data_IF_413087775339
#
_entry.id   IF_413087775339
#
_cell.length_a   1.000
_cell.length_b   1.000
_cell.length_c   1.000
_cell.angle_alpha   90.00
_cell.angle_beta   90.00
_cell.angle_gamma   90.00
#
_symmetry.space_group_name_H-M   'P 1'
#
loop_
_entity.id
_entity.type
_entity.pdbx_description
1 polymer ?
#
# COMPACT_ATOMS: atom_id res chain seq x y z
N UNK A 1 -11.75 3.63 32.25
CA UNK A 1 -10.60 3.60 30.90
C UNK A 1 -10.49 3.32 29.88
N UNK A 2 -10.67 3.29 28.46
CA UNK A 2 -10.07 2.18 27.67
C UNK A 2 -9.01 2.79 26.95
N UNK A 3 -7.90 1.59 26.65
CA UNK A 3 -6.89 1.96 25.49
C UNK A 3 -7.38 1.58 24.00
N UNK A 4 -6.51 2.66 23.13
CA UNK A 4 -6.66 2.02 22.18
C UNK A 4 -6.22 3.25 21.01
N UNK A 5 -6.59 3.88 19.93
CA UNK A 5 -6.18 4.46 18.69
C UNK A 5 -7.25 5.32 18.30
N UNK A 6 -6.70 7.01 18.84
CA UNK A 6 -7.40 7.78 18.03
C UNK A 6 -6.79 8.27 16.14
N UNK A 7 -7.79 8.35 15.56
CA UNK A 7 -7.34 8.72 14.17
C UNK A 7 -8.22 10.15 13.87
N UNK A 8 -7.33 11.00 13.14
CA UNK A 8 -7.64 11.78 12.82
C UNK A 8 -8.27 11.85 11.25
N UNK A 9 -9.65 12.36 10.62
CA UNK A 9 -9.40 12.53 9.56
C UNK A 9 -9.70 13.75 8.98
N UNK A 10 -9.08 14.51 8.37
CA UNK A 10 -8.71 16.04 8.24
C UNK A 10 -9.61 16.49 6.70
N UNK A 11 -9.53 15.95 5.74
CA UNK A 11 -10.02 15.84 4.79
C UNK A 11 -11.97 15.75 4.33
N UNK A 12 -12.03 15.33 5.57
CA UNK A 12 -13.30 15.50 6.05
C UNK A 12 -14.21 17.31 6.55
N UNK A 13 -14.04 17.88 6.73
CA UNK A 13 -13.72 19.04 7.64
C UNK A 13 -14.29 19.98 6.32
N UNK A 14 -14.08 20.38 5.11
CA UNK A 14 -14.13 20.98 4.11
C UNK A 14 -15.77 20.04 2.79
N UNK A 15 -16.29 18.89 3.74
CA UNK A 15 -17.33 18.34 2.83
C UNK A 15 -18.47 18.60 3.61
N UNK A 16 -19.67 18.30 2.71
CA UNK A 16 -21.11 18.66 3.35
C UNK A 16 -21.36 17.41 4.11
N UNK A 17 -22.22 17.35 5.15
CA UNK A 17 -23.08 16.28 6.34
C UNK A 17 -23.06 14.58 5.32
N UNK A 18 -23.61 15.04 4.50
CA UNK A 18 -23.90 13.89 3.51
C UNK A 18 -22.75 13.29 3.15
N UNK A 19 -22.24 13.96 2.48
CA UNK A 19 -20.70 13.51 1.93
C UNK A 19 -19.69 13.12 3.22
N UNK A 20 -19.66 13.49 4.09
CA UNK A 20 -19.04 13.13 5.31
C UNK A 20 -19.39 11.92 6.14
N UNK A 21 -20.78 11.36 6.15
CA UNK A 21 -21.04 10.29 6.53
C UNK A 21 -20.52 9.20 5.51
N UNK A 22 -20.83 9.17 4.49
CA UNK A 22 -20.41 8.59 3.01
C UNK A 22 -19.24 8.55 3.39
N UNK A 23 -17.98 8.99 3.18
CA UNK A 23 -16.50 8.97 3.41
C UNK A 23 -16.11 8.37 5.15
N UNK A 24 -16.81 8.44 6.46
CA UNK A 24 -16.29 7.99 7.38
C UNK A 24 -17.12 6.36 7.22
N UNK A 25 -18.01 6.11 6.85
CA UNK A 25 -18.77 4.52 6.97
C UNK A 25 -17.69 4.10 6.12
N UNK A 26 -17.04 4.38 4.51
CA UNK A 26 -15.99 4.07 3.93
C UNK A 26 -14.87 3.51 4.54
N UNK A 27 -14.30 4.59 5.51
CA UNK A 27 -13.65 4.64 6.10
C UNK A 27 -13.16 3.36 7.77
N UNK A 28 -14.23 3.23 8.12
CA UNK A 28 -14.70 2.43 9.31
C UNK A 28 -14.82 0.93 8.39
N UNK A 29 -15.22 0.54 7.33
CA UNK A 29 -15.15 -0.42 6.69
C UNK A 29 -14.05 -0.46 6.01
N UNK A 30 -12.80 0.33 5.96
CA UNK A 30 -11.69 0.05 4.99
C UNK A 30 -10.71 -0.33 6.69
N UNK A 31 -11.18 -0.11 7.86
CA UNK A 31 -10.23 -0.38 9.34
C UNK A 31 -10.85 -1.38 9.32
N UNK A 32 -12.39 -2.08 9.45
CA UNK A 32 -12.67 -3.08 10.31
C UNK A 32 -12.16 -4.48 8.82
N UNK A 33 -12.15 -4.29 7.72
CA UNK A 33 -11.35 -4.90 7.18
C UNK A 33 -10.30 -5.30 7.06
N UNK A 34 -9.72 -4.34 7.12
CA UNK A 34 -7.93 -4.66 7.44
C UNK A 34 -7.48 -4.95 8.82
N UNK A 35 -8.59 -4.69 9.49
CA UNK A 35 -8.24 -5.48 10.80
C UNK A 35 -8.36 -6.56 11.50
N UNK A 36 -9.68 -7.37 10.72
CA UNK A 36 -10.22 -8.69 10.52
C UNK A 36 -9.47 -9.45 9.49
N UNK A 37 -8.81 -9.38 8.25
CA UNK A 37 -7.57 -9.75 7.40
C UNK A 37 -6.57 -9.93 8.41
N UNK A 38 -5.83 -9.25 9.24
CA UNK A 38 -4.84 -9.78 10.04
C UNK A 38 -5.07 -10.03 11.26
N UNK A 39 -6.39 -10.50 11.73
CA UNK A 39 -6.90 -11.64 12.58
C UNK A 39 -7.24 -11.15 14.16
N UNK A 40 -7.24 -9.58 13.99
CA UNK A 40 -7.65 -8.81 15.02
C UNK A 40 -9.10 -9.23 15.60
N UNK A 41 -9.58 -9.06 16.94
CA UNK A 41 -10.90 -9.72 17.17
C UNK A 41 -10.79 -8.56 18.08
N UNK A 42 -11.64 -8.15 18.81
CA UNK A 42 -12.79 -7.40 19.93
C UNK A 42 -12.30 -6.44 19.98
N UNK A 43 -12.17 -5.81 18.39
CA UNK A 43 -12.11 -4.00 18.86
C UNK A 43 -13.51 -3.41 18.19
N UNK A 44 -13.34 -2.36 18.79
CA UNK A 44 -14.50 -1.28 18.19
C UNK A 44 -15.00 -0.02 17.75
N UNK A 45 -14.75 0.33 16.76
CA UNK A 45 -14.61 1.70 16.04
C UNK A 45 -15.20 2.73 16.49
N UNK A 46 -14.97 3.57 16.93
CA UNK A 46 -16.09 4.69 17.46
C UNK A 46 -15.72 5.77 16.74
N UNK A 47 -17.09 6.84 16.16
CA UNK A 47 -16.67 7.82 15.51
C UNK A 47 -16.88 8.99 16.56
N UNK A 48 -16.10 10.00 16.49
CA UNK A 48 -16.18 11.22 17.51
C UNK A 48 -15.97 12.72 16.33
N UNK A 49 -16.95 13.00 16.00
CA UNK A 49 -16.51 14.07 15.13
C UNK A 49 -15.86 13.72 13.81
N UNK A 50 -15.08 14.48 13.43
CA UNK A 50 -14.11 14.00 12.23
C UNK A 50 -12.97 13.16 12.90
N UNK A 51 -13.14 11.92 13.99
CA UNK A 51 -12.14 11.40 14.00
C UNK A 51 -12.86 9.77 14.88
N UNK A 52 -11.94 9.15 14.39
CA UNK A 52 -12.90 7.76 14.68
C UNK A 52 -11.49 7.15 16.04
N UNK A 53 -11.96 6.33 17.38
CA UNK A 53 -11.61 5.98 18.20
C UNK A 53 -11.42 3.95 17.94
N UNK A 54 -10.62 4.03 17.93
CA UNK A 54 -10.57 2.19 17.83
C UNK A 54 -10.39 1.67 18.93
N UNK A 55 -11.35 1.16 19.95
CA UNK A 55 -10.89 0.39 21.14
C UNK A 55 -10.15 -0.69 20.99
N UNK A 56 -9.80 -0.97 21.83
CA UNK A 56 -8.18 -1.84 21.51
C UNK A 56 -7.33 -1.90 22.60
N UNK A 57 -7.18 -3.45 23.36
CA UNK A 57 -6.29 -3.54 24.85
C UNK A 57 -5.31 -3.32 24.27
N UNK A 58 -4.72 -3.70 23.45
CA UNK A 58 -3.34 -4.03 22.94
C UNK A 58 -3.04 -3.01 21.55
N UNK A 59 -2.73 -1.35 21.52
CA UNK A 59 -3.02 -0.44 20.51
C UNK A 59 -2.14 -0.54 19.78
N UNK A 60 -0.38 -0.85 20.58
CA UNK A 60 0.46 -1.27 19.73
C UNK A 60 0.56 -2.32 18.17
N UNK A 61 -0.07 -3.50 18.82
CA UNK A 61 -0.03 -4.42 18.09
C UNK A 61 -0.49 -4.05 16.11
N UNK A 62 -1.76 -3.25 16.73
CA UNK A 62 -2.46 -2.87 15.02
C UNK A 62 -2.20 -1.53 14.37
N UNK A 63 -1.21 -0.90 14.70
CA UNK A 63 0.29 0.45 14.52
C UNK A 63 0.63 0.09 13.31
N UNK A 64 0.72 -1.27 12.28
CA UNK A 64 1.45 -1.52 11.40
C UNK A 64 0.33 -1.82 10.25
N UNK A 65 -0.81 -2.44 10.86
CA UNK A 65 -2.22 -2.41 10.04
C UNK A 65 -2.42 -0.58 9.65
N UNK A 66 -2.77 0.17 10.69
CA UNK A 66 -2.76 1.44 10.20
C UNK A 66 -2.02 2.24 9.34
N UNK A 67 -0.89 1.87 9.06
CA UNK A 67 0.10 2.04 8.18
C UNK A 67 0.13 2.32 7.00
N UNK A 68 -1.25 0.99 6.88
CA UNK A 68 -1.45 0.33 5.00
C UNK A 68 -2.36 0.95 4.98
N UNK A 69 -3.37 1.35 5.58
CA UNK A 69 -5.10 1.18 5.44
C UNK A 69 -5.05 3.26 4.49
N UNK A 70 -5.25 3.47 3.14
CA UNK A 70 -5.78 4.78 2.56
C UNK A 70 -6.64 4.86 3.34
N UNK A 71 -6.24 6.72 3.55
CA UNK A 71 -6.91 7.39 4.26
C UNK A 71 -6.86 7.90 5.86
N UNK A 72 -5.96 6.94 6.39
CA UNK A 72 -5.32 7.49 7.58
C UNK A 72 -4.34 8.23 7.69
N UNK A 73 -3.88 9.41 8.14
CA UNK A 73 -3.38 10.30 7.75
C UNK A 73 -2.45 10.66 8.83
N UNK A 74 -2.75 10.76 10.21
CA UNK A 74 -2.91 10.60 11.65
C UNK A 74 -3.19 9.65 12.41
N UNK A 75 -2.53 9.22 13.26
CA UNK A 75 -3.20 8.46 14.66
C UNK A 75 -2.53 8.76 15.59
N UNK A 76 -2.87 8.78 16.68
CA UNK A 76 -2.13 8.46 18.21
C UNK A 76 -2.62 7.32 18.89
N UNK A 77 -2.11 6.42 19.93
CA UNK A 77 -2.11 5.41 20.89
C UNK A 77 -2.75 6.52 22.05
N UNK A 78 -3.87 6.09 22.74
CA UNK A 78 -4.33 6.75 23.69
C UNK A 78 -4.95 6.17 24.64
N UNK A 79 -5.32 6.90 26.06
CA UNK A 79 -6.37 5.89 26.45
C UNK A 79 -7.42 7.24 26.52
N UNK A 80 -8.94 6.73 26.42
CA UNK A 80 -9.80 7.17 26.29
C UNK A 80 -10.67 6.66 27.54
N UNK A 81 -11.53 8.18 28.59
CA UNK A 81 -12.72 7.81 29.64
C UNK A 81 -13.57 8.98 29.31
N UNK A 82 -14.78 8.63 29.57
CA UNK A 82 -16.05 9.65 30.44
C UNK A 82 -15.31 10.00 31.10
N UNK A 83 -16.56 11.46 31.63
CA UNK A 83 -15.78 12.32 32.51
C UNK A 83 -17.39 13.30 32.98
N UNK A 84 -17.70 13.83 34.37
CA UNK A 84 -18.59 14.01 34.57
C UNK A 84 -18.49 15.32 35.25
N UNK A 85 -17.06 15.50 35.94
CA UNK A 85 -16.49 17.51 36.27
C UNK A 85 -15.20 17.93 35.53
N UNK A 86 -14.79 18.81 35.26
CA UNK A 86 -13.09 19.77 34.82
C UNK A 86 -12.71 18.96 36.01
N UNK A 87 -12.28 18.91 36.75
CA UNK A 87 -11.83 18.48 38.24
C UNK A 87 -11.63 16.77 37.82
N UNK A 88 -12.30 16.17 37.55
CA UNK A 88 -11.89 14.94 36.94
C UNK A 88 -11.57 14.61 35.91
N UNK A 89 -11.41 15.68 34.75
CA UNK A 89 -10.58 15.67 33.33
C UNK A 89 -9.42 16.06 33.83
N UNK A 90 -8.49 17.14 34.73
CA UNK A 90 -7.48 17.50 35.40
C UNK A 90 -6.99 16.39 35.68
N UNK A 91 -7.71 15.30 37.04
CA UNK A 91 -6.62 14.32 37.45
C UNK A 91 -6.64 13.35 36.89
N UNK A 92 -7.52 12.84 35.82
CA UNK A 92 -7.17 11.56 35.34
C UNK A 92 -5.98 12.25 34.14
N UNK A 93 -6.32 12.92 33.61
CA UNK A 93 -4.96 13.40 32.87
C UNK A 93 -3.70 13.72 33.21
N UNK A 94 -3.46 14.11 34.89
CA UNK A 94 -2.84 14.81 35.46
C UNK A 94 -1.46 13.34 35.30
N UNK A 95 -2.60 12.02 36.28
CA UNK A 95 -1.91 10.94 36.39
C UNK A 95 -1.78 9.82 35.07
N UNK A 96 -2.07 10.26 33.61
CA UNK A 96 -1.31 9.66 33.21
C UNK A 96 -0.17 10.48 32.47
N UNK A 97 0.24 11.45 33.04
CA UNK A 97 1.07 12.40 31.93
C UNK A 97 2.33 12.82 32.89
N UNK A 98 2.21 12.66 34.27
CA UNK A 98 2.85 12.95 35.60
C UNK A 98 4.23 11.73 35.52
N UNK A 99 4.42 10.59 35.35
CA UNK A 99 5.52 9.93 34.91
C UNK A 99 5.88 9.97 33.49
N UNK A 100 5.61 10.27 32.44
CA UNK A 100 6.36 10.73 31.63
C UNK A 100 6.98 12.36 31.74
N UNK A 101 6.74 13.19 32.33
CA UNK A 101 7.59 14.12 32.79
C UNK A 101 9.09 14.18 33.30
N UNK A 102 9.46 13.13 33.58
CA UNK A 102 10.37 13.08 34.55
C UNK A 102 11.52 13.88 34.05
N UNK A 103 12.62 14.87 34.64
CA UNK A 103 13.31 15.41 33.60
C UNK A 103 13.57 15.83 32.62
N UNK A 104 11.89 16.20 31.95
CA UNK A 104 11.56 16.84 31.06
C UNK A 104 10.94 18.36 30.51
N UNK A 105 11.24 19.08 29.72
CA UNK A 105 10.45 20.11 29.55
C UNK A 105 9.56 19.80 28.57
N UNK A 106 8.09 20.51 29.20
CA UNK A 106 6.23 20.11 28.14
C UNK A 106 5.82 21.07 28.15
N UNK A 107 4.72 20.84 27.41
CA UNK A 107 3.34 21.62 26.99
C UNK A 107 2.58 20.88 27.36
N UNK A 108 1.18 21.31 27.47
CA UNK A 108 0.00 20.98 27.47
C UNK A 108 -0.78 21.75 26.32
N UNK A 109 -1.10 20.69 25.25
CA UNK A 109 -2.17 21.20 24.04
C UNK A 109 -3.25 20.33 24.20
N UNK A 110 -4.33 21.63 24.49
CA UNK A 110 -5.89 20.85 24.30
C UNK A 110 -6.77 21.19 23.11
N UNK A 111 -7.69 20.49 23.47
CA UNK A 111 -8.64 21.15 22.03
C UNK A 111 -10.13 20.65 22.91
N UNK A 112 -10.79 20.95 22.58
CA UNK A 112 -12.19 20.89 22.63
C UNK A 112 -13.50 20.79 21.66
N UNK A 113 -13.98 19.86 21.98
CA UNK A 113 -15.32 19.75 20.93
C UNK A 113 -16.90 19.73 21.81
N UNK A 114 -17.82 20.36 21.69
CA UNK A 114 -19.20 20.42 22.21
C UNK A 114 -18.85 21.60 23.34
N UNK A 115 -20.58 21.38 23.73
CA UNK A 115 -20.69 22.68 24.77
C UNK A 115 -20.26 22.32 26.41
N UNK A 116 -19.03 22.81 26.58
CA UNK A 116 -18.48 22.98 27.94
C UNK A 116 -18.37 24.50 28.79
N UNK A 117 -18.46 23.99 30.00
CA UNK A 117 -18.34 25.10 30.74
C UNK A 117 -16.95 26.14 30.85
N UNK A 118 -15.65 25.11 30.26
CA UNK A 118 -14.36 25.40 30.44
C UNK A 118 -13.87 26.03 28.66
N UNK A 119 -12.83 26.68 28.80
CA UNK A 119 -12.11 26.82 27.72
C UNK A 119 -10.96 25.68 27.19
N UNK A 120 -10.48 25.63 26.33
CA UNK A 120 -9.78 24.73 26.06
C UNK A 120 -8.09 25.35 26.53
N UNK A 121 -8.09 26.43 26.50
CA UNK A 121 -6.93 27.54 27.25
C UNK A 121 -6.59 27.40 28.55
N UNK A 122 -7.98 26.98 29.31
CA UNK A 122 -7.81 27.09 30.45
C UNK A 122 -7.82 25.41 30.97
N UNK A 123 -7.94 24.67 30.49
CA UNK A 123 -7.75 23.10 30.36
C UNK A 123 -6.19 23.19 30.08
N UNK A 124 -5.66 23.89 29.48
CA UNK A 124 -4.21 23.70 29.07
C UNK A 124 -3.30 24.02 30.09
N UNK A 125 -3.94 25.03 30.78
CA UNK A 125 -3.18 26.09 31.91
C UNK A 125 -2.91 25.47 33.24
N UNK A 126 -4.24 24.86 33.64
CA UNK A 126 -4.75 24.10 35.07
C UNK A 126 -3.76 23.18 34.63
N UNK A 127 -3.75 22.32 33.85
CA UNK A 127 -3.38 20.76 33.70
C UNK A 127 -1.53 21.46 33.88
N UNK A 128 -1.10 22.46 33.12
CA UNK A 128 0.32 22.42 32.78
C UNK A 128 0.66 22.66 34.23
N UNK A 129 0.05 23.78 34.99
CA UNK A 129 0.52 24.21 36.23
C UNK A 129 0.71 22.66 37.35
N UNK A 130 -0.05 21.93 37.26
CA UNK A 130 -0.28 21.02 38.04
C UNK A 130 1.04 19.88 37.81
N UNK A 131 1.13 19.80 36.57
CA UNK A 131 2.50 19.15 35.92
C UNK A 131 3.96 19.76 35.95
N UNK A 132 3.89 20.59 36.76
CA UNK A 132 5.08 21.40 36.68
C UNK A 132 6.15 20.78 37.66
N UNK A 133 5.57 20.51 38.86
CA UNK A 133 6.21 20.22 39.81
C UNK A 133 6.58 18.32 39.34
N UNK A 134 6.59 18.11 38.26
CA UNK A 134 6.59 16.78 38.54
C UNK A 134 7.72 16.25 36.90
N UNK A 135 8.37 18.26 36.44
CA UNK A 135 8.98 17.89 34.65
C UNK A 135 10.17 18.76 35.05
N UNK A 136 10.75 19.20 34.27
CA UNK A 136 11.89 19.96 34.01
C UNK A 136 11.57 21.40 33.89
N UNK A 137 10.43 21.64 34.05
CA UNK A 137 9.50 22.74 33.41
C UNK A 137 8.70 23.28 31.84
N UNK A 138 8.25 24.17 31.89
CA UNK A 138 7.35 24.29 30.54
C UNK A 138 8.02 25.30 29.75
N UNK A 139 8.13 24.60 28.87
CA UNK A 139 8.53 25.26 27.19
C UNK A 139 7.48 24.84 26.14
N UNK A 140 6.65 26.49 26.05
CA UNK A 140 6.03 26.49 25.05
C UNK A 140 6.18 26.40 22.94
N UNK A 141 7.52 26.23 22.99
CA UNK A 141 7.85 26.37 21.78
C UNK A 141 8.81 25.35 21.74
N UNK A 142 10.10 24.50 22.09
CA UNK A 142 10.59 23.76 21.75
C UNK A 142 10.45 22.37 22.96
N UNK A 143 9.33 22.08 23.65
CA UNK A 143 9.20 21.22 24.26
C UNK A 143 9.66 19.38 23.96
N UNK A 144 10.03 18.69 24.99
CA UNK A 144 10.58 17.80 24.61
C UNK A 144 9.24 16.15 24.61
N UNK A 145 8.04 16.90 25.36
CA UNK A 145 7.05 16.41 25.60
C UNK A 145 5.71 16.94 25.66
N UNK A 146 5.12 16.92 24.58
CA UNK A 146 3.60 17.71 24.39
C UNK A 146 2.53 16.15 24.96
N UNK A 147 1.95 17.08 25.72
CA UNK A 147 0.38 16.50 26.50
C UNK A 147 -0.51 17.12 25.36
N UNK A 148 -1.39 16.06 24.59
CA UNK A 148 -2.60 16.06 24.51
C UNK A 148 -3.58 16.19 25.29
N UNK A 149 -4.33 17.23 25.00
CA UNK A 149 -5.70 16.40 26.13
C UNK A 149 -6.98 17.12 24.84
N UNK A 150 -8.06 15.76 24.13
CA UNK A 150 -8.91 16.69 23.71
C UNK A 150 -10.27 16.26 24.20
N UNK A 151 -11.13 17.15 24.25
CA UNK A 151 -12.36 16.31 25.03
C UNK A 151 -13.08 16.71 23.81
N UNK A 152 -13.68 15.62 23.46
CA UNK A 152 -15.12 15.37 22.79
C UNK A 152 -16.44 15.06 23.28
N UNK A 153 -17.43 16.27 23.69
CA UNK A 153 -18.49 15.92 24.08
C UNK A 153 -18.29 15.58 25.97
N UNK A 154 -18.58 13.81 26.33
CA UNK A 154 -18.37 13.65 27.56
C UNK A 154 -17.08 12.73 27.68
N UNK A 155 -16.20 12.69 26.34
CA UNK A 155 -15.12 11.94 26.69
C UNK A 155 -13.85 12.80 26.31
N UNK A 156 -13.03 12.36 26.89
CA UNK A 156 -11.73 12.88 26.81
C UNK A 156 -10.53 11.70 26.25
N UNK A 157 -9.81 12.34 25.75
CA UNK A 157 -8.35 11.45 25.23
C UNK A 157 -7.09 12.47 25.43
N UNK A 158 -5.77 11.22 26.46
CA UNK A 158 -4.89 12.11 26.28
C UNK A 158 -3.47 11.40 25.76
N UNK A 159 -3.23 11.95 24.99
CA UNK A 159 -1.44 11.29 24.32
C UNK A 159 -0.34 12.40 23.95
N UNK A 160 0.94 11.84 23.81
CA UNK A 160 1.41 12.50 23.63
C UNK A 160 2.01 12.63 21.97
N UNK A 161 1.69 12.33 21.10
CA UNK A 161 2.27 12.40 19.90
C UNK A 161 1.40 11.51 18.98
N UNK A 162 1.69 12.37 17.76
CA UNK A 162 0.90 11.81 16.54
C UNK A 162 2.10 11.13 15.59
N UNK A 163 1.21 9.76 15.33
CA UNK A 163 2.36 9.23 14.14
C UNK A 163 1.43 9.55 12.47
N UNK A 164 2.70 9.68 11.70
CA UNK A 164 2.10 9.33 10.27
C UNK A 164 1.49 8.10 9.69
N UNK A 165 -0.12 8.25 9.19
CA UNK A 165 -0.66 6.87 8.55
C UNK A 165 -0.20 6.76 7.27
N UNK A 166 -0.99 6.38 6.31
CA UNK A 166 -0.42 6.03 4.48
C UNK A 166 -1.12 8.04 4.34
N UNK A 167 -1.86 8.38 4.26
CA UNK A 167 -2.49 9.46 4.02
C UNK A 167 -3.37 8.47 2.74
N UNK A 168 -3.95 9.64 2.04
CA UNK A 168 -4.59 9.97 1.17
C UNK A 168 -6.28 10.12 1.44
N UNK A 169 -6.89 9.03 0.75
CA UNK A 169 -8.79 8.80 1.08
C UNK A 169 -8.95 7.53 1.03
N UNK A 170 -10.16 7.24 2.18
CA UNK A 170 -10.53 6.09 2.11
C UNK A 170 -10.90 5.05 0.81
N UNK A 171 -10.86 4.13 1.12
CA UNK A 171 -11.15 3.11 0.04
C UNK A 171 -12.36 2.88 -0.58
N UNK A 172 -12.78 3.18 -1.54
CA UNK A 172 -13.94 3.47 -2.52
C UNK A 172 -14.80 4.68 -2.60
N UNK A 173 -13.91 5.51 -2.05
CA UNK A 173 -14.25 7.13 -2.06
C UNK A 173 -14.46 7.82 -3.35
N UNK A 174 -13.52 7.26 -4.52
CA UNK A 174 -13.36 8.04 -5.52
C UNK A 174 -13.59 7.21 -7.12
N UNK A 175 -14.39 5.93 -6.72
CA UNK A 175 -15.06 5.37 -7.81
C UNK A 175 -14.21 4.11 -7.96
N UNK A 176 -14.18 3.46 -9.31
CA UNK A 176 -13.48 2.41 -9.54
C UNK A 176 -12.41 2.53 -10.96
N UNK A 177 -10.98 1.53 -10.67
CA UNK A 177 -10.89 1.86 -11.70
C UNK A 177 -10.30 0.12 -12.40
N UNK A 178 -9.35 0.23 -13.65
CA UNK A 178 -9.15 -1.15 -13.77
C UNK A 178 -7.41 -0.94 -14.06
N UNK A 179 -6.46 -1.40 -13.65
CA UNK A 179 -5.14 -1.19 -13.85
C UNK A 179 -4.50 -2.08 -15.07
N UNK A 180 -3.14 -1.98 -15.78
CA UNK A 180 -2.59 -2.44 -16.75
C UNK A 180 -1.64 -3.27 -15.57
N UNK A 181 -1.44 -4.39 -15.53
CA UNK A 181 -0.29 -4.77 -14.51
C UNK A 181 0.42 -5.88 -14.91
N UNK A 182 1.60 -5.91 -14.73
CA UNK A 182 2.90 -6.41 -15.50
C UNK A 182 3.30 -6.91 -14.07
N UNK A 183 3.58 -6.50 -13.16
CA UNK A 183 3.99 -6.71 -12.50
C UNK A 183 5.44 -6.29 -12.25
N UNK A 184 5.84 -5.27 -13.51
CA UNK A 184 7.16 -4.31 -13.18
C UNK A 184 7.24 -3.09 -12.57
N UNK A 185 8.42 -2.75 -12.06
CA UNK A 185 8.18 -1.65 -11.28
C UNK A 185 7.46 -0.65 -11.20
N UNK A 186 7.33 0.14 -12.26
CA UNK A 186 6.10 0.67 -12.44
C UNK A 186 4.36 0.58 -12.35
N UNK A 187 4.20 -0.41 -12.57
CA UNK A 187 2.58 -0.87 -12.01
C UNK A 187 1.88 -1.30 -10.92
N UNK A 188 2.90 -1.85 -9.86
CA UNK A 188 2.56 -1.38 -8.71
C UNK A 188 2.46 -0.38 -7.92
N UNK A 189 3.41 0.47 -8.29
CA UNK A 189 3.16 1.82 -7.98
C UNK A 189 2.11 2.92 -7.79
N UNK A 190 1.88 2.92 -9.59
CA UNK A 190 0.78 3.37 -10.03
C UNK A 190 -0.84 2.54 -9.24
N UNK A 191 -0.68 0.65 -9.38
CA UNK A 191 -1.80 0.91 -8.81
C UNK A 191 -1.60 1.05 -6.89
N UNK A 192 -0.76 1.36 -6.36
CA UNK A 192 -0.31 1.88 -5.18
C UNK A 192 -0.63 3.49 -4.99
N UNK A 193 -0.52 4.08 -5.65
CA UNK A 193 -1.05 5.61 -5.88
C UNK A 193 -2.24 5.68 -6.41
N UNK A 194 -2.92 5.04 -7.05
CA UNK A 194 -4.83 4.86 -7.24
C UNK A 194 -5.54 4.30 -6.13
N UNK A 195 -5.00 3.20 -5.28
CA UNK A 195 -5.65 2.63 -3.80
C UNK A 195 -5.52 3.81 -2.93
N UNK A 196 -4.24 4.44 -2.54
CA UNK A 196 -3.88 5.73 -1.81
C UNK A 196 -4.91 6.82 -2.02
N UNK A 197 -5.58 7.21 -3.89
CA UNK A 197 -6.63 8.24 -3.72
C UNK A 197 -7.74 7.67 -3.60
N UNK A 198 -8.51 6.40 -3.03
CA UNK A 198 -9.79 6.15 -2.47
C UNK A 198 -10.29 5.21 -3.53
N UNK A 199 -9.40 4.89 -4.59
CA UNK A 199 -10.48 4.22 -5.88
C UNK A 199 -10.45 2.62 -5.33
N UNK A 200 -11.20 1.97 -5.54
CA UNK A 200 -11.37 0.50 -5.79
C UNK A 200 -10.40 0.04 -7.15
N UNK A 201 -9.97 -1.01 -6.86
CA UNK A 201 -8.51 -1.37 -8.47
C UNK A 201 -8.74 -2.55 -9.18
N UNK A 202 -9.03 -2.84 -9.65
CA UNK A 202 -9.17 -4.44 -10.28
C UNK A 202 -8.22 -4.19 -11.39
N UNK A 203 -7.12 -5.48 -12.03
CA UNK A 203 -6.10 -5.44 -12.38
C UNK A 203 -6.48 -6.29 -14.22
N UNK A 204 -5.61 -5.76 -14.61
CA UNK A 204 -5.80 -6.74 -15.81
C UNK A 204 -4.09 -6.82 -16.19
N UNK A 205 -3.74 -8.51 -16.35
CA UNK A 205 -2.17 -8.84 -16.84
C UNK A 205 -2.87 -9.92 -18.15
N UNK A 206 -1.65 -9.02 -19.11
CA UNK A 206 -1.49 -9.55 -20.66
C UNK A 206 -0.42 -10.40 -20.79
N UNK A 207 -0.82 -11.50 -20.96
CA UNK A 207 0.34 -13.03 -20.45
C UNK A 207 0.69 -13.48 -21.87
N UNK A 208 1.79 -12.63 -22.34
CA UNK A 208 2.71 -13.15 -23.43
C UNK A 208 4.05 -14.03 -23.20
N UNK A 209 3.87 -14.65 -21.85
CA UNK A 209 4.90 -15.58 -21.90
C UNK A 209 4.59 -16.70 -21.30
N UNK A 210 3.68 -17.17 -20.86
CA UNK A 210 3.00 -18.26 -20.16
C UNK A 210 3.52 -18.28 -18.45
N UNK A 211 3.63 -19.66 -17.92
CA UNK A 211 3.72 -20.01 -16.55
C UNK A 211 5.32 -19.66 -16.39
N UNK A 212 5.68 -19.41 -16.51
CA UNK A 212 7.18 -18.68 -15.89
C UNK A 212 6.93 -17.60 -15.09
N UNK A 213 6.60 -16.19 -16.01
CA UNK A 213 6.46 -15.02 -15.24
C UNK A 213 5.19 -15.16 -14.14
N UNK A 214 4.15 -15.87 -14.78
CA UNK A 214 2.60 -15.82 -13.92
C UNK A 214 3.30 -15.91 -12.29
N UNK A 215 4.08 -16.33 -11.94
CA UNK A 215 3.82 -16.90 -10.68
C UNK A 215 4.32 -15.38 -9.97
N UNK A 216 6.12 -14.46 -10.56
CA UNK A 216 6.25 -13.71 -10.29
C UNK A 216 5.15 -12.25 -10.38
N UNK A 217 4.74 -12.05 -11.30
CA UNK A 217 3.33 -10.88 -11.68
C UNK A 217 2.28 -10.96 -10.14
N UNK A 218 2.18 -12.63 -9.86
CA UNK A 218 1.00 -12.37 -9.30
C UNK A 218 1.28 -12.48 -7.45
N UNK A 219 2.63 -12.91 -7.69
CA UNK A 219 3.52 -12.49 -6.00
C UNK A 219 3.24 -10.96 -6.15
N UNK A 220 3.79 -10.12 -6.74
CA UNK A 220 3.88 -8.92 -6.87
C UNK A 220 2.25 -7.92 -6.26
N UNK A 221 1.30 -8.98 -7.10
CA UNK A 221 0.19 -8.23 -7.27
C UNK A 221 -0.87 -8.70 -5.55
N UNK A 222 -0.70 -10.20 -5.81
CA UNK A 222 -1.03 -10.35 -4.30
C UNK A 222 -0.59 -9.51 -2.90
N UNK A 223 0.35 -9.36 -3.00
CA UNK A 223 1.18 -8.01 -2.04
C UNK A 223 0.46 -6.84 -1.68
N UNK A 224 0.16 -6.26 -3.04
CA UNK A 224 -0.35 -5.25 -3.06
C UNK A 224 -1.65 -4.98 -2.43
N UNK A 225 -2.26 -6.19 -3.21
CA UNK A 225 -3.77 -6.11 -2.75
C UNK A 225 -3.72 -6.39 -1.36
N UNK A 226 -3.50 -7.58 -0.69
CA UNK A 226 -3.40 -7.43 0.90
C UNK A 226 -2.65 -6.56 1.42
N UNK A 227 -1.84 -5.75 1.44
CA UNK A 227 -1.61 -4.89 2.05
C UNK A 227 -2.70 -2.90 1.71
N UNK A 228 -2.64 -3.20 0.81
CA UNK A 228 -3.24 -1.81 0.23
C UNK A 228 -4.64 -1.94 -0.07
N UNK A 229 -5.31 -2.82 -0.62
CA UNK A 229 -6.79 -3.01 -1.17
C UNK A 229 -7.78 -3.32 -0.11
N UNK A 230 -8.88 -2.62 1.04
CA UNK A 230 -9.07 -3.07 1.82
C UNK A 230 -10.74 -2.58 1.35
N UNK A 231 -11.77 -3.60 1.92
CA UNK A 231 -13.39 -2.60 1.97
C UNK A 231 -14.08 -3.55 0.74
N UNK A 232 -13.54 -4.34 -0.21
CA UNK A 232 -13.78 -5.04 -1.26
C UNK A 232 -12.72 -6.26 -1.72
N UNK A 233 -13.20 -6.91 -2.45
CA UNK A 233 -12.53 -7.85 -3.18
C UNK A 233 -12.24 -7.94 -4.75
N UNK A 234 -10.69 -7.04 -4.60
CA UNK A 234 -10.08 -6.78 -5.99
C UNK A 234 -10.56 -7.97 -6.97
N UNK A 235 -10.11 -7.91 -8.46
CA UNK A 235 -10.53 -8.88 -9.41
C UNK A 235 -9.29 -8.66 -10.29
N UNK A 236 -8.46 -9.93 -10.56
CA UNK A 236 -7.47 -10.10 -11.71
C UNK A 236 -8.03 -10.52 -13.03
N UNK A 237 -8.04 -9.92 -14.39
CA UNK A 237 -8.18 -10.05 -15.52
C UNK A 237 -7.12 -10.77 -16.16
N UNK A 238 -6.83 -12.27 -16.08
CA UNK A 238 -5.67 -12.74 -17.08
C UNK A 238 -6.09 -12.82 -18.36
N UNK A 239 -5.75 -12.78 -19.40
CA UNK A 239 -5.83 -12.60 -20.26
C UNK A 239 -4.48 -13.69 -21.12
N UNK A 240 -4.35 -14.37 -21.68
CA UNK A 240 -3.64 -15.49 -22.35
C UNK A 240 -3.59 -14.57 -23.87
N UNK A 241 -2.25 -14.18 -23.99
CA UNK A 241 -2.09 -13.50 -25.08
C UNK A 241 -0.27 -13.73 -25.89
N UNK A 242 -0.03 -15.35 -25.56
CA UNK A 242 0.83 -16.09 -26.32
C UNK A 242 1.09 -15.99 -27.83
N UNK A 243 0.01 -15.98 -28.09
CA UNK A 243 0.05 -16.02 -29.40
C UNK A 243 -0.10 -14.22 -29.93
N UNK A 244 -0.21 -13.27 -29.17
CA UNK A 244 0.06 -11.96 -30.00
C UNK A 244 1.27 -11.68 -29.89
N UNK A 245 2.65 -11.82 -29.69
CA UNK A 245 4.00 -11.58 -30.14
C UNK A 245 4.12 -11.86 -31.92
N UNK A 246 3.69 -12.92 -32.23
CA UNK A 246 4.03 -13.44 -33.39
C UNK A 246 2.66 -13.37 -34.25
N UNK A 247 1.22 -12.54 -33.96
CA UNK A 247 0.32 -11.88 -34.43
C UNK A 247 1.25 -10.48 -34.73
N UNK A 248 1.63 -9.61 -34.19
CA UNK A 248 2.41 -8.99 -34.23
C UNK A 248 3.43 -8.43 -35.47
N UNK A 249 4.40 -9.76 -35.21
CA UNK A 249 5.48 -9.72 -36.08
C UNK A 249 4.93 -10.09 -37.42
N UNK A 250 4.03 -10.63 -37.78
CA UNK A 250 3.31 -10.84 -39.00
C UNK A 250 2.40 -9.72 -39.69
N UNK A 251 1.77 -8.68 -38.79
CA UNK A 251 0.48 -8.13 -39.52
C UNK A 251 1.46 -6.34 -38.95
N UNK A 252 2.53 -6.30 -38.20
CA UNK A 252 3.02 -4.78 -37.86
C UNK A 252 4.34 -4.69 -38.27
N UNK A 253 4.42 -3.30 -39.12
CA UNK A 253 6.13 -3.16 -38.79
C UNK A 253 6.65 -3.05 -37.55
N UNK A 254 7.70 -3.78 -37.86
CA UNK A 254 8.83 -3.71 -36.92
C UNK A 254 8.90 -2.18 -35.59
N UNK A 255 9.23 -1.09 -36.51
CA UNK A 255 8.78 0.28 -35.92
C UNK A 255 7.98 0.54 -35.08
N UNK A 256 6.94 -0.40 -35.32
CA UNK A 256 5.11 0.27 -34.68
C UNK A 256 4.71 -0.96 -34.43
N UNK A 257 5.48 -1.72 -33.91
CA UNK A 257 5.17 -3.02 -33.06
C UNK A 257 4.76 -2.80 -31.86
N UNK A 258 5.44 -1.85 -31.02
CA UNK A 258 5.74 -1.45 -29.55
C UNK A 258 4.04 -0.45 -29.27
N UNK A 259 3.85 0.36 -30.53
CA UNK A 259 2.51 1.27 -30.53
C UNK A 259 1.38 0.05 -30.91
N UNK A 260 1.41 -0.70 -31.53
CA UNK A 260 0.34 -1.57 -32.05
C UNK A 260 0.57 -2.12 -30.53
N UNK A 261 1.21 -2.82 -30.00
CA UNK A 261 1.30 -3.70 -28.72
C UNK A 261 0.30 -3.00 -27.42
N UNK A 262 0.53 -1.91 -27.20
CA UNK A 262 -0.15 -0.92 -26.37
C UNK A 262 -1.39 -0.64 -26.97
N UNK A 263 -2.04 -0.35 -28.03
CA UNK A 263 -3.31 -0.39 -28.33
C UNK A 263 -3.72 -1.94 -28.34
N UNK A 264 -3.28 -2.50 -28.41
CA UNK A 264 -3.91 -4.11 -28.11
C UNK A 264 -4.18 -3.76 -26.22
N UNK A 265 -3.22 -3.51 -25.77
CA UNK A 265 -3.19 -3.58 -24.21
C UNK A 265 -4.32 -2.30 -24.07
N UNK A 266 -4.41 -1.23 -24.48
CA UNK A 266 -5.67 -0.60 -24.01
C UNK A 266 -7.27 -0.88 -24.37
N UNK A 267 -7.20 -1.24 -25.60
CA UNK A 267 -7.96 -1.92 -26.21
C UNK A 267 -9.16 -3.02 -25.26
N UNK A 268 -8.03 -3.97 -25.07
CA UNK A 268 -8.30 -5.03 -23.97
C UNK A 268 -8.81 -4.82 -22.61
N UNK A 269 -8.14 -3.24 -21.98
CA UNK A 269 -8.52 -2.90 -20.88
C UNK A 269 -10.11 -1.76 -20.99
N UNK A 270 -10.43 -1.49 -22.48
CA UNK A 270 -11.73 -0.65 -23.06
C UNK A 270 -12.52 -2.31 -23.05
N UNK A 271 -12.65 -3.03 -23.21
CA UNK A 271 -13.41 -4.28 -23.70
C UNK A 271 -13.84 -4.77 -21.78
N UNK A 272 -12.91 -4.59 -20.68
CA UNK A 272 -13.07 -5.16 -19.89
C UNK A 272 -13.50 -4.00 -18.36
N UNK A 273 -12.96 -2.63 -19.17
CA UNK A 273 -14.18 -1.52 -18.05
C UNK A 273 -15.76 -2.02 -17.43
N UNK A 274 -16.44 -2.56 -18.75
CA UNK A 274 -17.95 -2.52 -18.22
C UNK A 274 -17.62 -3.93 -17.46
N UNK A 275 -17.09 -4.86 -17.04
CA UNK A 275 -17.10 -6.31 -16.74
C UNK A 275 -16.65 -5.92 -15.81
N UNK A 276 -15.58 -5.80 -15.32
CA UNK A 276 -15.04 -4.62 -14.01
C UNK A 276 -15.65 -3.83 -13.07
N UNK A 277 -16.87 -3.33 -13.66
CA UNK A 277 -17.62 -2.28 -13.25
C UNK A 277 -16.36 -0.78 -13.07
N UNK A 278 -15.53 -0.90 -13.76
CA UNK A 278 -14.53 0.31 -13.50
C UNK A 278 -14.72 1.58 -14.93
N UNK A 279 -14.34 2.95 -14.64
CA UNK A 279 -14.59 3.89 -15.18
C UNK A 279 -13.06 4.41 -15.95
N UNK A 280 -12.30 3.94 -15.39
CA UNK A 280 -10.96 4.23 -15.87
C UNK A 280 -9.84 3.39 -16.19
N UNK A 281 -9.13 3.35 -17.17
CA UNK A 281 -7.47 2.32 -17.32
C UNK A 281 -7.02 3.18 -16.66
N UNK A 282 -5.52 2.64 -15.66
CA UNK A 282 -4.72 2.88 -15.24
C UNK A 282 -3.64 2.52 -15.57
N UNK A 283 -2.46 3.11 -15.64
CA UNK A 283 -0.79 2.82 -16.78
C UNK A 283 0.43 3.41 -15.86
N UNK A 284 1.25 2.85 -15.47
CA UNK A 284 2.36 3.15 -14.72
C UNK A 284 3.00 3.34 -15.96
N UNK A 285 2.74 4.48 -16.91
CA UNK A 285 3.50 5.67 -18.13
C UNK A 285 4.20 6.41 -17.11
N UNK A 286 5.54 6.60 -17.35
CA UNK A 286 6.17 7.99 -17.50
C UNK A 286 6.54 8.69 -18.61
N UNK A 287 6.70 9.87 -18.67
CA UNK A 287 7.10 10.51 -19.66
C UNK A 287 8.60 10.23 -20.19
N UNK A 288 8.64 9.90 -21.26
CA UNK A 288 10.14 9.46 -22.06
C UNK A 288 10.99 8.44 -21.09
N UNK A 289 10.36 7.47 -20.60
CA UNK A 289 11.04 6.41 -20.03
C UNK A 289 10.83 5.57 -21.42
N UNK A 290 10.30 5.21 -21.94
CA UNK A 290 10.04 4.70 -23.06
C UNK A 290 9.65 4.77 -24.48
N UNK A 291 9.86 4.45 -25.36
CA UNK A 291 9.66 4.95 -27.43
C UNK A 291 7.85 5.30 -27.12
N UNK A 292 7.35 4.42 -26.63
CA UNK A 292 5.63 4.50 -26.57
C UNK A 292 5.30 5.09 -25.33
N UNK A 293 5.90 6.20 -25.01
CA UNK A 293 6.17 7.29 -23.91
C UNK A 293 6.06 8.47 -24.22
N UNK A 294 6.05 9.20 -25.27
CA UNK A 294 6.23 10.30 -25.46
C UNK A 294 5.42 11.07 -25.88
N UNK A 295 4.84 12.37 -25.85
CA UNK A 295 3.33 13.09 -25.96
C UNK A 295 2.92 12.94 -27.14
N UNK A 296 3.66 12.39 -28.12
CA UNK A 296 3.17 12.17 -29.26
C UNK A 296 2.52 10.68 -29.25
N UNK A 297 3.32 9.79 -29.06
CA UNK A 297 2.57 8.35 -28.93
C UNK A 297 1.55 8.28 -28.07
N UNK A 298 1.88 9.08 -26.93
CA UNK A 298 0.50 8.62 -25.92
C UNK A 298 -0.95 8.96 -26.57
N UNK A 299 -0.43 10.85 -27.10
CA UNK A 299 -1.82 11.16 -28.01
C UNK A 299 -2.59 10.24 -28.52
N UNK A 300 -1.90 9.71 -29.81
CA UNK A 300 -2.31 8.94 -30.60
C UNK A 300 -2.55 7.43 -30.37
N UNK A 301 -2.03 7.20 -29.43
CA UNK A 301 -2.85 5.73 -28.49
C UNK A 301 -3.90 6.09 -27.85
N UNK A 302 -3.83 7.35 -27.00
CA UNK A 302 -5.31 7.25 -26.98
C UNK A 302 -6.14 7.63 -27.72
N UNK A 303 -6.21 8.61 -28.78
CA UNK A 303 -6.91 8.90 -29.96
C UNK A 303 -7.30 7.12 -30.51
N UNK A 304 -6.75 6.74 -30.72
CA UNK A 304 -7.14 5.19 -31.63
C UNK A 304 -7.96 4.32 -30.59
N UNK A 305 -7.82 4.69 -29.12
CA UNK A 305 -8.36 4.08 -28.20
C UNK A 305 -9.85 4.62 -27.72
N UNK A 306 -9.85 5.71 -28.23
CA UNK A 306 -11.34 6.71 -27.30
C UNK A 306 -12.18 6.12 -27.80
N UNK A 307 -13.84 5.93 -26.91
CA UNK A 307 -13.52 7.10 -25.70
C UNK A 307 -13.06 6.10 -24.23
N UNK A 308 -12.26 6.13 -23.62
CA UNK A 308 -11.89 5.92 -22.46
C UNK A 308 -11.27 7.32 -21.87
N UNK A 309 -11.53 6.91 -20.41
CA UNK A 309 -10.64 7.67 -19.38
C UNK A 309 -9.28 7.10 -19.15
N UNK A 310 -7.91 7.70 -19.26
CA UNK A 310 -6.82 6.84 -18.84
C UNK A 310 -6.01 7.80 -17.79
N UNK A 311 -5.88 6.94 -16.38
CA UNK A 311 -5.19 7.77 -15.28
C UNK A 311 -3.75 6.95 -15.61
N UNK A 312 -2.58 8.27 -15.47
CA UNK A 312 -1.15 8.23 -15.41
C UNK A 312 -0.76 8.56 -14.13
N UNK A 313 -0.59 7.74 -12.96
CA UNK A 313 -0.10 8.65 -11.91
C UNK A 313 1.22 9.03 -11.41
N UNK A 314 1.42 8.22 -12.52
CA UNK A 314 3.25 8.43 -12.80
C UNK A 314 3.28 9.39 -13.64
N UNK A 315 3.06 9.93 -14.33
CA UNK A 315 3.12 10.38 -15.57
C UNK A 315 4.49 11.50 -15.55
N UNK A 316 4.94 12.36 -14.27
CA UNK A 316 5.40 13.31 -14.41
C UNK A 316 6.97 12.99 -13.03
N UNK A 317 6.93 11.55 -12.90
CA UNK A 317 8.01 11.02 -12.48
C UNK A 317 9.38 10.51 -12.70
N UNK A 318 9.98 10.79 -12.28
CA UNK A 318 11.45 10.03 -12.82
C UNK A 318 11.63 8.90 -12.20
N UNK A 319 12.53 8.51 -12.75
CA UNK A 319 12.89 6.27 -12.72
C UNK A 319 12.93 6.11 -11.16
N UNK A 320 13.89 7.37 -10.63
CA UNK A 320 14.73 7.37 -9.12
C UNK A 320 13.63 7.35 -8.32
N UNK A 321 12.58 8.26 -8.79
CA UNK A 321 11.04 8.69 -7.81
C UNK A 321 10.08 7.52 -7.43
N UNK A 322 10.77 6.72 -8.95
CA UNK A 322 9.43 5.42 -9.17
C UNK A 322 10.16 4.20 -8.05
N UNK A 323 11.51 4.12 -8.34
CA UNK A 323 12.00 3.33 -7.39
C UNK A 323 11.88 3.47 -5.98
N UNK A 324 12.25 5.02 -5.60
CA UNK A 324 12.00 5.19 -4.31
C UNK A 324 10.32 4.93 -3.58
N UNK A 325 9.59 5.14 -4.60
CA UNK A 325 8.22 4.75 -3.89
C UNK A 325 8.10 3.11 -4.40
N UNK A 326 8.68 2.47 -5.16
CA UNK A 326 8.66 0.91 -4.96
C UNK A 326 9.43 0.44 -3.89
N UNK A 327 10.65 0.59 -3.42
CA UNK A 327 11.12 0.71 -2.26
C UNK A 327 10.33 1.06 -0.75
N UNK A 328 9.61 2.17 -1.04
CA UNK A 328 9.03 1.99 0.04
C UNK A 328 7.71 1.77 0.58
N UNK A 329 6.91 0.80 -0.62
CA UNK A 329 5.51 0.34 -0.17
C UNK A 329 6.47 -1.54 -0.54
N UNK A 330 7.70 -1.95 -0.72
CA UNK A 330 8.19 -2.69 -0.68
C UNK A 330 7.98 -3.85 -1.41
N UNK A 331 7.90 -3.36 -2.67
CA UNK A 331 7.84 -3.81 -3.91
C UNK A 331 9.04 -4.59 -4.92
N UNK A 332 9.94 -3.59 -4.71
CA UNK A 332 11.39 -2.89 -5.54
C UNK A 332 11.73 -4.40 -6.03
N UNK A 333 12.42 -4.59 -4.88
CA UNK A 333 12.75 -6.17 -5.56
C UNK A 333 12.21 -7.65 -6.32
N UNK A 334 11.01 -7.26 -5.78
CA UNK A 334 10.27 -8.41 -6.48
C UNK A 334 10.17 -8.20 -7.88
N UNK A 335 9.90 -6.77 -7.81
CA UNK A 335 9.29 -6.06 -9.42
C UNK A 335 10.86 -6.21 -10.09
N UNK A 336 11.58 -5.96 -9.78
CA UNK A 336 13.31 -5.82 -10.47
C UNK A 336 13.29 -7.36 -11.58
N UNK A 337 12.94 -8.26 -10.31
CA UNK A 337 12.81 -9.92 -11.03
C UNK A 337 11.80 -9.99 -11.85
N UNK A 338 10.73 -9.25 -12.06
CA UNK A 338 9.94 -9.91 -13.38
C UNK A 338 10.60 -9.45 -14.48
N UNK A 339 10.61 -10.53 -15.00
CA UNK A 339 11.05 -10.46 -16.92
C UNK A 339 10.27 -9.06 -17.53
N UNK A 340 11.15 -8.77 -18.61
CA UNK A 340 9.89 -7.70 -19.30
C UNK A 340 9.07 -8.07 -20.69
N UNK A 341 8.28 -8.28 -20.60
CA UNK A 341 7.62 -8.78 -21.86
C UNK A 341 7.35 -8.40 -22.88
N UNK A 342 7.24 -6.90 -22.92
CA UNK A 342 6.81 -6.32 -23.97
C UNK A 342 8.17 -5.90 -25.07
N UNK A 343 8.74 -6.85 -25.06
CA UNK A 343 10.24 -6.16 -26.25
C UNK A 343 10.14 -7.22 -26.92
N UNK A 344 8.94 -6.71 -28.05
CA UNK A 344 8.98 -7.61 -29.31
C UNK A 344 9.38 -6.48 -30.49
N UNK A 345 9.67 -5.56 -30.26
CA UNK A 345 10.53 -5.28 -31.70
C UNK A 345 12.23 -5.30 -31.75
N UNK A 346 12.79 -5.71 -32.70
CA UNK A 346 14.44 -5.42 -32.51
C UNK A 346 15.00 -4.44 -33.68
N UNK A 347 16.31 -3.92 -32.88
CA UNK A 347 16.65 -2.38 -33.72
C UNK A 347 15.57 -1.50 -33.22
N UNK A 348 15.47 -0.69 -34.51
CA UNK A 348 15.34 1.28 -34.30
C UNK A 348 13.45 0.88 -34.13
N UNK A 349 13.15 1.81 -32.95
CA UNK A 349 11.53 1.97 -32.92
C UNK A 349 11.18 3.15 -32.99
N UNK A 350 10.40 3.51 -33.56
CA UNK A 350 9.99 4.77 -33.55
C UNK A 350 9.69 5.40 -32.37
N UNK A 351 9.96 6.53 -31.54
CA UNK A 351 9.77 7.29 -30.37
C UNK A 351 8.58 8.38 -31.06
N UNK A 352 8.98 9.57 -31.82
CA UNK A 352 8.27 10.53 -32.16
C UNK A 352 7.55 9.89 -33.50
N UNK A 353 6.05 9.16 -33.60
CA UNK A 353 5.24 8.95 -34.46
C UNK A 353 4.62 9.85 -35.60
N UNK A 354 4.62 9.73 -36.81
CA UNK A 354 3.87 11.03 -37.15
C UNK A 354 2.30 9.98 -37.77
N UNK A 355 1.21 11.07 -37.50
CA UNK A 355 -0.23 10.33 -38.04
C UNK A 355 -0.11 9.35 -38.92
N UNK A 356 0.16 9.28 -39.82
CA UNK A 356 0.79 8.57 -41.27
C UNK A 356 1.18 7.41 -40.31
N UNK A 357 2.23 7.31 -40.01
CA UNK A 357 2.58 5.98 -39.12
C UNK A 357 1.73 5.50 -38.44
N UNK A 358 0.12 5.73 -37.83
CA UNK A 358 -0.43 4.71 -37.35
C UNK A 358 -1.77 4.69 -38.35
N UNK A 359 -1.57 5.13 -39.23
CA UNK A 359 -2.37 4.79 -40.68
C UNK A 359 -2.22 2.92 -41.20
N UNK A 360 -0.89 3.23 -40.83
CA UNK A 360 -0.11 1.80 -41.32
C UNK A 360 -0.09 0.41 -40.03
N UNK A 361 -1.17 0.67 -38.51
CA UNK A 361 -1.25 -0.62 -38.11
C UNK A 361 -2.46 -0.67 -38.81
N UNK A 362 -2.59 -2.25 -38.90
CA UNK A 362 -3.77 -2.55 -39.37
C UNK A 362 -4.98 -2.56 -38.41
N UNK A 363 -6.45 -2.91 -38.24
CA UNK A 363 -7.19 -3.24 -37.03
C UNK A 363 -6.54 -4.53 -36.33
N UNK A 364 -7.12 -3.78 -35.19
CA UNK A 364 -6.32 -4.54 -34.13
C UNK A 364 -7.71 -5.65 -33.42
N UNK A 365 -8.89 -4.82 -33.86
CA UNK A 365 -10.65 -5.06 -33.41
C UNK A 365 -10.27 -6.82 -33.06
N UNK A 366 -10.13 -7.81 -34.37
CA UNK A 366 -9.78 -9.04 -34.50
C UNK A 366 -9.12 -9.31 -33.53
N UNK A 367 -7.88 -9.25 -33.34
CA UNK A 367 -7.16 -10.10 -31.70
C UNK A 367 -7.65 -9.81 -31.33
N UNK A 368 -7.70 -8.78 -30.49
CA UNK A 368 -8.82 -8.55 -29.37
C UNK A 368 -9.55 -9.53 -29.27
N UNK A 369 -10.57 -9.02 -30.28
CA UNK A 369 -11.66 -10.48 -29.70
C UNK A 369 -10.78 -11.37 -29.44
N UNK A 370 -10.41 -12.04 -30.47
CA UNK A 370 -9.46 -13.73 -29.56
C UNK A 370 -9.70 -13.80 -28.47
N UNK A 371 -8.75 -12.60 -28.21
CA UNK A 371 -7.83 -12.90 -26.86
C UNK A 371 -8.79 -12.61 -25.55
N UNK A 372 -9.91 -11.67 -25.94
CA UNK A 372 -11.21 -11.49 -24.56
C UNK A 372 -11.51 -13.03 -24.53
N UNK A 373 -11.61 -14.01 -25.73
CA UNK A 373 -12.35 -15.25 -25.15
C UNK A 373 -11.41 -16.39 -24.47
N UNK A 374 -10.38 -15.68 -23.74
CA UNK A 374 -9.30 -16.25 -23.14
C UNK A 374 -9.30 -15.79 -21.60
N UNK A 375 -9.91 -15.26 -21.47
CA UNK A 375 -9.48 -14.25 -19.99
C UNK A 375 -10.36 -14.81 -18.96
N UNK A 376 -9.52 -15.41 -18.19
CA UNK A 376 -9.60 -16.15 -16.94
C UNK A 376 -9.84 -14.40 -15.68
N UNK A 377 -10.74 -14.68 -14.70
CA UNK A 377 -11.27 -13.88 -13.87
C UNK A 377 -10.87 -14.50 -12.74
N UNK A 378 -9.72 -13.77 -11.38
CA UNK A 378 -9.16 -14.39 -9.93
C UNK A 378 -9.77 -13.44 -9.18
N UNK A 379 -10.30 -13.71 -8.05
CA UNK A 379 -11.09 -12.61 -7.28
C UNK A 379 -10.57 -12.90 -5.89
N UNK A 380 -9.85 -11.86 -5.64
CA UNK A 380 -8.59 -11.37 -4.55
C UNK A 380 -7.65 -12.28 -4.65
N UNK A 381 -6.56 -12.35 -3.59
CA UNK A 381 -5.50 -13.01 -3.91
C UNK A 381 -5.16 -14.42 -4.94
N UNK A 382 -4.81 -14.53 -5.75
CA UNK A 382 -4.21 -15.59 -6.53
C UNK A 382 -3.25 -16.76 -6.85
N UNK A 383 -4.06 -17.77 -6.83
CA UNK A 383 -2.92 -18.87 -6.35
C UNK A 383 -1.86 -19.07 -7.05
N UNK A 384 -0.40 -19.24 -6.30
CA UNK A 384 0.51 -19.50 -6.73
C UNK A 384 0.87 -21.00 -7.24
N UNK A 385 1.04 -21.26 -8.87
CA UNK A 385 1.44 -22.64 -9.01
C UNK A 385 2.78 -22.89 -8.43
N UNK A 386 2.70 -23.83 -7.32
CA UNK A 386 3.54 -24.92 -6.33
C UNK A 386 4.98 -25.29 -7.04
N UNK A 387 5.30 -25.60 -8.73
CA UNK A 387 6.02 -26.04 -9.53
C UNK A 387 7.15 -24.73 -9.37
N UNK A 388 6.92 -23.67 -9.20
CA UNK A 388 7.88 -22.40 -9.11
C UNK A 388 9.12 -22.83 -8.70
N UNK A 389 10.09 -22.74 -9.38
CA UNK A 389 11.85 -23.19 -8.86
C UNK A 389 12.14 -22.39 -7.74
N UNK A 390 12.13 -22.82 -6.33
CA UNK A 390 13.02 -22.16 -5.07
C UNK A 390 14.11 -21.76 -5.65
N UNK A 391 15.02 -20.52 -5.53
CA UNK A 391 16.71 -20.37 -5.91
C UNK A 391 17.05 -21.39 -5.25
N UNK A 392 16.53 -22.03 -4.17
CA UNK A 392 17.13 -23.54 -3.57
C UNK A 392 16.58 -24.30 -3.83
N UNK A 393 17.49 -25.91 -3.93
CA UNK A 393 16.87 -27.07 -4.07
C UNK A 393 16.56 -27.49 -2.75
N UNK A 394 17.26 -27.24 -1.86
CA UNK A 394 17.23 -27.70 -0.27
C UNK A 394 17.76 -26.04 0.83
N UNK A 395 17.10 -26.28 2.01
CA UNK A 395 17.58 -25.50 2.99
C UNK A 395 19.29 -25.49 3.17
N UNK A 396 20.48 -24.79 3.10
CA UNK A 396 21.60 -25.02 3.29
C UNK A 396 21.47 -24.89 4.83
N UNK A 397 22.63 -26.05 5.44
CA UNK A 397 23.50 -26.45 6.48
C UNK A 397 23.46 -25.08 7.31
N UNK A 398 24.13 -24.05 6.50
CA UNK A 398 24.69 -22.44 7.52
C UNK A 398 23.87 -22.10 6.97
N UNK A 399 22.27 -21.92 6.55
CA UNK A 399 21.17 -20.78 6.90
C UNK A 399 20.89 -20.38 8.35
N UNK A 400 20.44 -18.77 7.95
CA UNK A 400 20.00 -18.45 9.17
C UNK A 400 18.41 -17.94 8.85
N UNK A 401 17.18 -18.62 9.56
CA UNK A 401 15.84 -17.60 8.44
C UNK A 401 15.38 -17.39 9.56
N UNK A 402 14.63 -16.32 8.85
CA UNK A 402 13.91 -15.11 9.67
C UNK A 402 12.76 -15.08 9.21
N UNK A 403 11.99 -14.87 10.29
CA UNK A 403 10.12 -14.79 10.02
C UNK A 403 10.09 -13.46 9.93
N UNK A 404 9.70 -13.05 8.85
CA UNK A 404 8.82 -11.49 8.73
C UNK A 404 7.40 -11.37 8.71
N UNK A 405 6.64 -12.24 8.69
CA UNK A 405 5.58 -11.94 8.81
C UNK A 405 5.35 -11.52 10.10
N UNK A 406 3.81 -10.76 10.04
CA UNK A 406 3.16 -9.98 10.79
C UNK A 406 2.41 -11.13 12.20
N UNK A 407 2.93 -10.63 13.78
CA UNK A 407 2.42 -11.75 14.89
C UNK A 407 1.20 -12.96 13.98
N UNK A 408 0.13 -11.98 14.20
CA UNK A 408 -1.16 -12.59 13.71
C UNK A 408 -1.30 -13.93 12.50
N UNK A 409 0.13 -13.50 11.67
CA UNK A 409 0.27 -14.18 10.25
C UNK A 409 0.81 -16.01 11.24
N UNK A 410 1.94 -15.50 11.93
CA UNK A 410 2.66 -16.50 12.41
C UNK A 410 1.69 -17.55 13.48
N UNK A 411 0.84 -16.61 14.26
CA UNK A 411 0.34 -17.63 15.42
C UNK A 411 -0.81 -18.78 14.11
N UNK A 412 -1.27 -18.74 13.23
CA UNK A 412 -1.69 -19.15 11.79
C UNK A 412 -1.33 -20.37 11.64
N UNK A 413 0.18 -20.39 11.33
CA UNK A 413 1.38 -21.33 10.57
C UNK A 413 2.28 -20.96 11.26
N UNK A 414 2.62 -22.29 11.92
CA UNK A 414 4.01 -21.71 12.64
C UNK A 414 5.09 -22.29 11.99
N UNK A 415 6.01 -21.55 12.02
CA UNK A 415 7.33 -21.89 11.46
C UNK A 415 8.60 -22.29 11.81
N UNK A 416 9.09 -23.27 11.94
CA UNK A 416 10.45 -23.44 12.71
C UNK A 416 11.67 -22.35 12.15
N UNK A 417 11.66 -21.15 12.83
CA UNK A 417 12.86 -20.07 12.37
C UNK A 417 13.91 -20.03 13.34
N UNK A 418 14.92 -19.39 13.03
CA UNK A 418 16.15 -18.71 14.11
C UNK A 418 15.68 -17.12 14.51
N UNK A 419 14.98 -16.88 13.98
CA UNK A 419 14.77 -15.40 14.46
C UNK A 419 13.18 -14.74 13.72
N UNK A 420 12.65 -14.13 14.79
CA UNK A 420 11.56 -13.24 13.68
C UNK A 420 11.20 -11.96 14.37
N UNK A 421 10.65 -11.24 13.54
CA UNK A 421 11.04 -9.97 12.82
C UNK A 421 9.19 -9.37 12.05
N UNK A 422 9.64 -8.21 12.49
CA UNK A 422 8.32 -7.50 11.89
C UNK A 422 8.84 -6.30 10.53
N UNK A 423 8.64 -6.40 9.48
CA UNK A 423 8.70 -5.06 8.33
C UNK A 423 7.87 -4.34 8.28
N UNK A 424 8.23 -2.76 8.56
CA UNK A 424 9.56 -2.43 8.03
C UNK A 424 10.77 -2.27 9.07
N UNK A 425 10.72 -2.44 10.55
CA UNK A 425 11.19 -2.97 11.64
C UNK A 425 12.66 -3.45 11.55
N UNK A 426 12.35 -4.33 10.69
CA UNK A 426 13.54 -5.53 10.20
C UNK A 426 14.56 -4.56 9.63
N UNK A 427 14.25 -3.84 8.91
CA UNK A 427 15.64 -3.29 8.02
C UNK A 427 16.23 -2.07 8.56
N UNK A 428 16.08 -1.48 10.17
CA UNK A 428 16.37 -1.15 11.23
C UNK A 428 17.67 -1.74 12.28
N UNK A 429 17.30 -3.43 11.98
CA UNK A 429 18.10 -4.25 12.95
C UNK A 429 19.09 -5.06 12.10
N UNK A 430 19.25 -4.67 10.65
CA UNK A 430 19.95 -5.13 9.92
C UNK A 430 21.33 -5.30 10.12
N UNK A 431 21.57 -4.37 11.08
CA UNK A 431 23.29 -4.47 11.91
C UNK A 431 23.63 -5.40 12.69
N UNK A 432 22.25 -5.77 13.02
CA UNK A 432 22.91 -6.98 14.13
C UNK A 432 22.96 -8.55 13.23
N UNK A 433 22.93 -8.56 11.80
CA UNK A 433 23.31 -9.96 11.05
C UNK A 433 24.64 -9.53 10.34
N UNK A 434 25.94 -10.01 11.20
CA UNK A 434 27.24 -9.75 11.00
C UNK A 434 27.91 -10.93 10.78
N UNK A 435 27.61 -12.29 10.89
CA UNK A 435 28.26 -13.48 9.89
C UNK A 435 27.88 -13.45 8.49
N UNK A 436 29.16 -13.45 7.75
CA UNK A 436 28.70 -13.54 6.42
C UNK A 436 29.15 -15.02 5.68
N UNK A 437 29.28 -15.65 6.72
CA UNK A 437 29.34 -17.45 6.24
C UNK A 437 28.06 -18.03 6.24
N UNK A 438 27.16 -16.78 6.79
CA UNK A 438 25.66 -17.46 6.78
C UNK A 438 25.15 -17.04 5.95
N UNK A 439 23.93 -17.99 5.59
CA UNK A 439 23.05 -17.42 4.29
C UNK A 439 22.04 -16.92 4.89
N UNK A 440 21.15 -15.83 4.69
CA UNK A 440 20.03 -14.84 5.48
C UNK A 440 18.93 -15.28 4.89
N UNK A 441 17.77 -16.02 5.47
CA UNK A 441 16.56 -16.25 4.57
C UNK A 441 15.60 -15.58 5.21
N UNK A 442 14.88 -14.81 4.73
CA UNK A 442 13.75 -13.60 4.74
C UNK A 442 12.21 -14.56 4.61
N UNK A 443 11.63 -14.55 5.18
CA UNK A 443 10.28 -15.22 4.80
C UNK A 443 9.05 -14.78 5.17
N UNK A 444 8.07 -14.42 4.24
CA UNK A 444 7.24 -13.37 4.25
C UNK A 444 5.79 -14.25 3.21
N UNK A 445 4.42 -13.53 3.60
CA UNK A 445 3.75 -14.53 2.97
C UNK A 445 3.67 -14.84 1.22
N UNK A 446 4.48 -13.72 0.73
CA UNK A 446 4.38 -13.83 -0.93
C UNK A 446 5.62 -13.73 -1.57
N UNK A 447 6.87 -14.02 -0.55
CA UNK A 447 8.00 -13.51 -0.99
C UNK A 447 8.44 -12.08 -1.00
N UNK A 448 7.45 -11.38 -1.40
CA UNK A 448 7.58 -9.81 -1.61
C UNK A 448 8.73 -9.17 -0.90
N UNK A 449 8.41 -9.03 0.54
CA UNK A 449 9.16 -8.52 1.46
C UNK A 449 10.43 -9.06 1.52
N UNK A 450 10.61 -10.33 1.58
CA UNK A 450 11.57 -11.17 2.11
C UNK A 450 12.53 -10.81 1.14
N UNK A 451 12.14 -10.91 -0.51
CA UNK A 451 12.65 -10.46 -1.57
C UNK A 451 13.80 -8.71 -1.50
N UNK A 452 12.94 -7.55 -0.67
CA UNK A 452 13.42 -6.62 -0.43
C UNK A 452 14.37 -6.97 0.54
N UNK A 453 14.22 -6.82 1.90
CA UNK A 453 14.94 -7.55 3.04
C UNK A 453 16.28 -8.28 2.11
N UNK A 454 16.43 -8.87 2.22
CA UNK A 454 17.68 -9.91 1.17
C UNK A 454 18.27 -8.89 0.64
N UNK A 455 17.31 -8.27 -0.86
CA UNK A 455 18.12 -7.27 -1.53
C UNK A 455 18.79 -5.83 -0.53
N UNK A 456 18.37 -5.47 0.23
CA UNK A 456 19.28 -4.98 1.17
C UNK A 456 20.51 -5.32 2.03
N UNK A 457 20.51 -6.13 2.16
CA UNK A 457 21.16 -6.77 2.74
C UNK A 457 22.22 -7.30 1.90
N UNK A 458 22.07 -7.99 1.10
CA UNK A 458 23.03 -8.53 -0.40
C UNK A 458 24.05 -7.26 -0.37
N UNK A 459 23.69 -6.05 -0.58
CA UNK A 459 23.79 -4.58 -1.40
C UNK A 459 24.96 -4.35 0.09
N UNK A 460 24.81 -5.02 1.20
CA UNK A 460 26.20 -5.02 2.59
C UNK A 460 27.02 -5.86 2.21
N UNK A 461 26.80 -7.16 1.07
CA UNK A 461 27.86 -8.22 0.95
C UNK A 461 27.79 -9.27 1.80
N UNK A 462 26.18 -9.52 2.26
CA UNK A 462 25.95 -10.65 3.01
C UNK A 462 25.38 -11.67 1.47
N UNK A 463 25.06 -13.04 1.90
CA UNK A 463 24.11 -13.63 0.94
C UNK A 463 23.03 -13.91 1.48
N UNK A 464 21.90 -13.33 0.81
CA UNK A 464 20.39 -13.29 1.54
C UNK A 464 19.52 -13.70 0.19
N UNK A 465 18.53 -14.52 0.78
CA UNK A 465 17.46 -14.91 0.05
C UNK A 465 15.98 -14.23 0.49
N UNK A 466 14.90 -14.20 -0.07
CA UNK A 466 13.70 -13.69 0.15
C UNK A 466 12.97 -15.19 -0.51
N UNK A 467 11.72 -15.48 0.31
CA UNK A 467 11.13 -16.54 0.50
C UNK A 467 9.83 -16.24 0.80
N UNK A 468 8.54 -16.92 -0.05
CA UNK A 468 7.24 -17.53 0.19
C UNK A 468 6.92 -18.68 1.50
N UNK A 469 5.92 -18.48 2.24
CA UNK A 469 5.81 -19.46 2.73
C UNK A 469 5.68 -21.05 2.88
N UNK A 470 5.05 -20.65 1.37
CA UNK A 470 4.96 -22.20 0.33
C UNK A 470 6.34 -22.60 -0.32
N UNK A 471 7.11 -21.63 -0.64
CA UNK A 471 8.45 -21.99 -0.99
C UNK A 471 9.62 -22.48 0.34
N UNK A 472 9.82 -22.06 1.50
CA UNK A 472 10.12 -22.41 2.56
C UNK A 472 9.42 -23.60 3.34
N UNK A 473 8.15 -23.70 2.82
CA UNK A 473 7.73 -24.72 3.15
C UNK A 473 8.21 -26.04 2.47
N UNK A 474 8.13 -26.46 1.48
CA UNK A 474 8.68 -26.90 0.00
C UNK A 474 10.27 -27.46 0.33
N UNK A 475 10.74 -26.57 0.60
CA UNK A 475 12.14 -27.11 1.07
C UNK A 475 12.90 -27.49 2.39
N UNK A 476 11.77 -28.01 3.09
CA UNK A 476 11.59 -28.82 4.72
C UNK A 476 11.57 -30.39 3.95
#
# INVERSE_FOLDING_TARGET
>A
MQAGILIRVNELALKSNNKQRFFIDAFISSINDALSRNEFKDFNCVQFGHSIFIAYNEPEDIVYVLKTIPGVELFTITNSFEFESYEEILSIAFDLSKDLLKDKTFRVTSRRFGNHKFTSMNLAADLGEKLMDFSAGVDLHNPEITIFVEVRNKTCFVHTAWQPGLGGMPSGSSGKALVLFSGGIDCPVAMYQTLRKGCFVDSLFVNMVGGSVRNEVFSVYNFVIDRFAYAYKPKMFEVDATSLPEYLQKNVSNTLRQQALKIVFYLLGKSLLKKSGSWALVTGESLSQKSTQTIQSLDMIQNLTSPILVLRPLITYDKQEIIKLARGIGTFAASEQVKEQCNISTGKVTAVPHPKDFERIPDLTPIVEELLKKVIVHEGTVPLDTKTSSQLSSLPENSFTVDIRVPSMRKKKLLSCDAEHVYPDILNSLENYSDKNKIYIFICPFGVLGKEVAHVLSKKGFKAVGLSVNEFSSLK
#
